data_IF_624767700274
#
_entry.id   IF_624767700274
#
_cell.length_a   1.000
_cell.length_b   1.000
_cell.length_c   1.000
_cell.angle_alpha   90.00
_cell.angle_beta   90.00
_cell.angle_gamma   90.00
#
_symmetry.space_group_name_H-M   'P 1'
#
loop_
_entity.id
_entity.type
_entity.pdbx_description
1 polymer ?
#
# COMPACT_ATOMS: atom_id res chain seq x y z
N UNK A 1 -28.68 2.66 -7.69
CA UNK A 1 -27.31 2.99 -7.17
C UNK A 1 -26.26 1.54 -6.83
N UNK A 2 -25.51 1.96 -7.59
CA UNK A 2 -24.78 0.14 -7.55
C UNK A 2 -23.79 0.54 -7.10
N UNK A 3 -24.35 0.64 -5.37
CA UNK A 3 -23.20 0.43 -4.20
C UNK A 3 -22.74 -0.84 -4.06
N UNK A 4 -22.15 -1.64 -5.76
CA UNK A 4 -21.14 -2.80 -5.38
C UNK A 4 -20.10 -2.55 -4.36
N UNK A 5 -19.66 -2.89 -3.46
CA UNK A 5 -18.80 -3.07 -2.10
C UNK A 5 -17.38 -3.49 -2.73
N UNK A 6 -17.67 -3.80 -3.96
CA UNK A 6 -16.63 -4.65 -5.01
C UNK A 6 -16.19 -3.31 -5.33
N UNK A 7 -16.46 -2.58 -6.01
CA UNK A 7 -16.45 -1.42 -6.79
C UNK A 7 -15.67 -0.37 -5.68
N UNK A 8 -16.42 0.14 -4.57
CA UNK A 8 -15.94 0.77 -3.56
C UNK A 8 -14.57 0.47 -3.32
N UNK A 9 -14.18 -0.59 -2.96
CA UNK A 9 -13.15 -1.20 -2.52
C UNK A 9 -11.63 -0.86 -3.41
N UNK A 10 -11.95 -1.12 -4.81
CA UNK A 10 -11.32 -1.17 -5.87
C UNK A 10 -10.84 0.15 -5.90
N UNK A 11 -11.84 1.33 -5.91
CA UNK A 11 -11.62 2.76 -5.70
C UNK A 11 -10.73 2.98 -4.79
N UNK A 12 -10.98 2.25 -3.22
CA UNK A 12 -10.10 2.92 -1.94
C UNK A 12 -8.79 2.22 -1.99
N UNK A 13 -8.57 1.34 -3.06
CA UNK A 13 -7.26 0.63 -3.35
C UNK A 13 -6.33 1.55 -3.75
N UNK A 14 -7.40 2.08 -5.06
CA UNK A 14 -6.55 3.08 -6.14
C UNK A 14 -6.09 4.40 -5.28
N UNK A 15 -7.20 4.86 -4.54
CA UNK A 15 -6.58 6.21 -3.71
C UNK A 15 -5.19 5.58 -2.38
N UNK A 16 -5.46 4.30 -2.23
CA UNK A 16 -4.43 3.82 -1.06
C UNK A 16 -3.09 4.07 -2.38
N UNK A 17 -2.92 3.24 -3.36
CA UNK A 17 -2.11 3.15 -4.13
C UNK A 17 -1.60 4.52 -4.46
N UNK A 18 -2.12 5.52 -5.04
CA UNK A 18 -1.96 6.91 -5.43
C UNK A 18 -1.00 7.82 -3.83
N UNK A 19 -1.34 7.21 -2.96
CA UNK A 19 -0.52 7.85 -1.51
C UNK A 19 -1.56 8.24 -0.74
N UNK A 20 -2.55 8.62 -1.32
CA UNK A 20 -3.69 9.02 -0.38
C UNK A 20 -3.65 8.44 1.49
N UNK A 21 -4.12 9.81 2.06
CA UNK A 21 -4.57 8.96 3.95
C UNK A 21 -6.02 9.10 3.16
N UNK A 22 -7.03 8.34 3.83
CA UNK A 22 -8.67 8.77 3.92
C UNK A 22 -8.82 8.04 5.28
N UNK A 23 -10.10 8.67 5.24
CA UNK A 23 -11.02 8.81 7.03
C UNK A 23 -12.08 7.67 6.82
N UNK A 24 -12.42 7.42 7.29
CA UNK A 24 -13.94 6.59 7.52
C UNK A 24 -15.11 7.75 6.97
N UNK A 25 -15.11 8.95 7.72
CA UNK A 25 -15.73 9.97 7.58
C UNK A 25 -15.91 10.19 5.59
N UNK A 26 -14.67 10.83 5.65
CA UNK A 26 -14.88 11.03 3.89
C UNK A 26 -15.55 10.13 3.14
N UNK A 27 -15.29 8.25 3.35
CA UNK A 27 -15.58 7.57 2.81
C UNK A 27 -17.32 7.67 3.08
N UNK A 28 -17.70 7.18 4.17
CA UNK A 28 -18.92 7.91 4.24
C UNK A 28 -19.93 8.53 4.05
N UNK A 29 -19.57 9.73 3.81
CA UNK A 29 -20.08 10.75 2.75
C UNK A 29 -19.63 10.59 0.96
N UNK A 30 -18.75 10.47 0.77
CA UNK A 30 -18.67 9.78 -0.44
C UNK A 30 -19.68 8.90 -1.47
N UNK A 31 -20.30 7.66 -0.12
CA UNK A 31 -20.16 6.63 -1.01
C UNK A 31 -21.68 6.46 -0.30
N UNK A 32 -22.20 7.42 0.84
CA UNK A 32 -23.08 7.17 1.17
C UNK A 32 -23.39 6.07 2.05
N UNK A 33 -22.75 5.63 2.91
CA UNK A 33 -22.86 3.79 3.61
C UNK A 33 -21.94 4.01 4.91
N UNK A 34 -22.63 3.30 5.45
CA UNK A 34 -22.72 3.28 7.24
C UNK A 34 -21.02 3.04 7.51
N UNK A 35 -20.38 3.72 8.74
CA UNK A 35 -19.26 3.14 9.28
C UNK A 35 -18.78 1.81 8.96
N UNK A 36 -19.42 0.89 9.84
CA UNK A 36 -19.30 -0.84 9.47
C UNK A 36 -18.98 -0.71 7.94
N UNK A 37 -19.63 -0.76 7.50
CA UNK A 37 -19.37 -0.66 5.69
C UNK A 37 -18.04 -0.43 5.30
N UNK A 38 -17.46 0.75 5.52
CA UNK A 38 -16.05 1.20 5.05
C UNK A 38 -15.38 0.62 6.07
N UNK A 39 -15.31 0.20 7.07
CA UNK A 39 -14.83 -0.80 8.22
C UNK A 39 -14.16 -1.81 7.48
N UNK A 40 -15.57 -2.69 7.00
CA UNK A 40 -15.09 -4.24 6.78
C UNK A 40 -14.47 -3.65 4.93
N UNK A 41 -14.82 -2.87 4.43
CA UNK A 41 -13.95 -2.47 3.10
C UNK A 41 -12.31 -2.57 3.62
N UNK A 42 -11.98 -1.86 4.25
CA UNK A 42 -10.15 -1.77 4.82
C UNK A 42 -10.04 -2.78 5.54
N UNK A 43 -10.97 -3.54 6.09
CA UNK A 43 -10.54 -4.66 6.57
C UNK A 43 -10.09 -5.99 5.28
N UNK A 44 -10.87 -6.32 4.47
CA UNK A 44 -10.72 -7.23 2.93
C UNK A 44 -9.49 -6.81 2.19
N UNK A 45 -9.46 -5.17 2.15
CA UNK A 45 -8.26 -4.39 1.52
C UNK A 45 -6.58 -4.56 2.61
N UNK A 46 -7.05 -4.60 3.20
CA UNK A 46 -6.01 -5.34 4.22
C UNK A 46 -5.63 -6.81 4.76
N UNK A 47 -6.26 -7.68 3.84
CA UNK A 47 -5.69 -8.74 3.62
C UNK A 47 -5.02 -9.12 2.34
N UNK A 48 -5.10 -7.89 1.47
CA UNK A 48 -4.20 -7.79 0.77
C UNK A 48 -2.68 -6.54 0.60
N UNK A 49 -3.16 -5.65 1.05
CA UNK A 49 -2.22 -4.24 1.29
C UNK A 49 -2.00 -3.91 2.49
N UNK A 50 -0.97 -3.44 2.78
CA UNK A 50 -0.28 -3.19 3.88
C UNK A 50 -1.16 -1.95 4.45
N UNK A 51 -2.12 -1.54 4.97
CA UNK A 51 -3.38 -0.99 5.49
C UNK A 51 -2.70 -0.50 6.62
N UNK A 52 -2.37 0.74 7.29
CA UNK A 52 -1.88 0.97 8.48
C UNK A 52 -3.49 2.22 8.87
N UNK A 53 -3.89 1.83 10.15
CA UNK A 53 -4.48 2.81 11.01
C UNK A 53 -4.16 3.38 12.03
N UNK A 54 -4.35 4.48 12.26
CA UNK A 54 -3.61 5.72 12.91
C UNK A 54 -5.35 6.37 13.75
N UNK A 55 -5.43 6.12 15.04
CA UNK A 55 -6.57 6.53 15.93
C UNK A 55 -5.99 8.25 16.15
N UNK A 56 -6.99 8.76 16.14
CA UNK A 56 -6.72 10.39 17.08
C UNK A 56 -7.06 11.39 15.91
N UNK A 57 -6.56 12.87 16.05
CA UNK A 57 -6.60 13.92 15.54
C UNK A 57 -5.42 13.78 14.48
N UNK A 58 -5.59 13.91 12.93
CA UNK A 58 -5.13 13.89 12.00
C UNK A 58 -4.72 12.15 11.81
N UNK A 59 -5.83 11.08 12.47
CA UNK A 59 -5.90 9.69 12.10
C UNK A 59 -6.08 9.54 10.73
N UNK A 60 -6.47 7.95 10.44
CA UNK A 60 -6.76 7.58 9.29
C UNK A 60 -6.36 6.66 8.86
N UNK A 61 -6.60 5.59 7.45
CA UNK A 61 -6.09 5.03 6.94
C UNK A 61 -5.14 5.37 5.67
N UNK A 62 -3.75 4.65 5.58
CA UNK A 62 -2.70 4.82 4.44
C UNK A 62 -1.98 3.67 4.57
N UNK A 63 -1.48 3.77 3.16
CA UNK A 63 -0.28 2.93 3.28
C UNK A 63 0.68 2.81 3.96
N UNK A 64 1.72 1.62 4.58
CA UNK A 64 2.77 1.47 5.41
C UNK A 64 3.77 2.45 4.08
N UNK A 65 4.33 3.43 4.98
CA UNK A 65 5.52 4.36 4.64
C UNK A 65 6.45 3.35 3.55
N UNK A 66 6.21 4.21 2.27
CA UNK A 66 7.62 3.48 0.87
C UNK A 66 6.58 2.22 0.37
N UNK A 67 5.26 1.94 0.69
CA UNK A 67 4.26 0.93 -0.04
C UNK A 67 3.56 1.71 -1.22
N UNK A 68 3.20 1.49 -2.36
CA UNK A 68 2.11 1.90 -3.02
C UNK A 68 2.45 2.80 -3.87
N UNK A 69 3.37 4.08 -4.26
CA UNK A 69 3.23 4.85 -4.93
C UNK A 69 4.40 4.67 -6.47
N UNK A 70 5.08 3.60 -6.45
CA UNK A 70 6.28 3.18 -7.55
C UNK A 70 6.31 2.14 -6.61
N UNK A 71 5.35 1.05 -5.71
CA UNK A 71 5.86 -0.17 -6.08
C UNK A 71 5.13 -1.17 -7.22
N UNK A 72 6.23 -2.66 -7.47
CA UNK A 72 5.63 -3.54 -8.70
C UNK A 72 5.99 -2.53 -9.71
N UNK A 73 7.00 -1.58 -9.75
CA UNK A 73 7.02 -1.01 -11.11
C UNK A 73 8.34 -1.47 -11.98
N UNK A 74 9.33 -2.05 -10.85
CA UNK A 74 10.07 -3.07 -11.63
C UNK A 74 9.99 -3.93 -12.21
N UNK A 75 10.25 -4.24 -13.32
CA UNK A 75 10.36 -5.79 -14.46
C UNK A 75 11.24 -6.77 -13.48
N UNK A 76 10.80 -8.17 -13.84
CA UNK A 76 11.41 -9.09 -13.18
C UNK A 76 12.86 -9.24 -13.70
N UNK A 77 13.14 -8.85 -14.90
CA UNK A 77 14.38 -8.36 -15.26
C UNK A 77 15.60 -7.52 -14.13
N UNK A 78 15.14 -6.21 -14.07
CA UNK A 78 14.97 -5.32 -12.92
C UNK A 78 15.22 -5.63 -11.85
N UNK A 79 14.22 -6.48 -11.41
CA UNK A 79 14.67 -6.92 -9.66
C UNK A 79 15.99 -7.50 -9.85
N UNK A 80 15.91 -9.05 -10.42
CA UNK A 80 16.96 -9.95 -10.95
C UNK A 80 18.22 -9.48 -10.62
N UNK A 81 18.12 -8.68 -11.96
CA UNK A 81 19.66 -7.84 -11.52
C UNK A 81 19.96 -7.01 -10.24
N UNK A 82 19.14 -6.23 -9.98
CA UNK A 82 19.59 -5.19 -8.62
C UNK A 82 19.76 -6.43 -7.40
N UNK A 83 19.41 -7.68 -7.14
CA UNK A 83 19.42 -8.94 -6.05
C UNK A 83 20.80 -9.48 -6.51
N UNK A 84 21.27 -9.79 -7.55
CA UNK A 84 22.75 -10.26 -7.76
C UNK A 84 23.22 -9.16 -7.50
N UNK A 85 22.89 -7.52 -8.57
CA UNK A 85 24.17 -6.47 -7.62
C UNK A 85 24.52 -6.52 -6.09
N UNK A 86 23.04 -6.62 -5.08
CA UNK A 86 22.88 -6.40 -3.79
C UNK A 86 24.16 -7.40 -3.15
N UNK A 87 24.12 -8.42 -4.21
CA UNK A 87 24.99 -10.01 -3.16
C UNK A 87 26.36 -9.27 -3.79
N UNK A 88 27.02 -8.62 -4.56
CA UNK A 88 28.42 -8.03 -4.92
C UNK A 88 28.83 -6.68 -4.60
N UNK A 89 28.01 -6.05 -3.96
CA UNK A 89 28.42 -4.43 -3.47
C UNK A 89 28.76 -4.88 -2.09
N UNK A 90 29.45 -3.60 -1.60
CA UNK A 90 29.70 -3.54 -0.10
C UNK A 90 28.75 -2.92 0.43
N UNK A 91 29.18 -3.12 2.20
CA UNK A 91 27.78 -2.53 2.96
C UNK A 91 27.05 -1.39 2.77
N UNK A 92 27.08 -0.48 2.34
CA UNK A 92 26.82 1.49 2.16
C UNK A 92 26.16 0.63 0.81
N UNK A 93 26.31 0.27 -0.75
CA UNK A 93 26.09 0.57 -1.98
C UNK A 93 25.03 -0.87 -1.68
N UNK A 94 25.01 -1.74 -1.32
CA UNK A 94 24.19 -3.30 -0.67
C UNK A 94 22.46 -1.98 0.11
N UNK A 95 23.06 -1.37 0.82
CA UNK A 95 21.80 -1.10 1.51
C UNK A 95 21.23 0.08 0.93
N UNK A 96 21.66 0.66 -0.03
CA UNK A 96 20.89 1.52 -1.26
C UNK A 96 20.14 1.10 -2.17
N UNK A 97 20.69 -0.36 -3.03
CA UNK A 97 20.51 -1.26 -3.88
C UNK A 97 18.74 -2.10 -3.21
N UNK A 98 18.90 -2.43 -1.01
CA UNK A 98 18.13 -2.77 -0.90
C UNK A 98 16.75 -1.95 -0.54
N UNK A 99 17.41 -0.85 -0.33
CA UNK A 99 15.84 0.50 -0.33
C UNK A 99 15.61 0.59 -2.11
N UNK A 100 16.19 1.10 -2.54
CA UNK A 100 15.73 0.71 -4.16
C UNK A 100 14.81 -0.47 -4.22
N UNK A 101 15.02 -1.78 -3.95
CA UNK A 101 14.03 -3.04 -3.84
C UNK A 101 12.71 -2.91 -3.30
N UNK A 102 12.84 -2.17 -1.90
CA UNK A 102 11.87 -2.14 -1.10
C UNK A 102 10.95 -1.31 -1.66
N UNK A 103 11.15 0.13 -2.10
CA UNK A 103 10.54 0.96 -2.71
C UNK A 103 9.89 0.34 -4.08
N UNK A 104 10.30 0.23 -5.39
CA UNK A 104 9.96 -0.15 -6.57
C UNK A 104 9.75 -1.76 -6.58
N UNK A 105 10.34 -2.37 -6.01
CA UNK A 105 10.08 -4.19 -6.10
C UNK A 105 8.37 -4.63 -5.53
N UNK A 106 8.54 -5.50 -6.22
CA UNK A 106 7.47 -6.55 -5.41
C UNK A 106 6.86 -6.34 -3.48
N UNK A 107 5.71 -6.05 -3.42
CA UNK A 107 5.20 -6.20 -2.14
C UNK A 107 5.89 -7.43 -1.37
N UNK A 108 6.99 -7.54 -0.48
CA UNK A 108 7.50 -8.88 0.05
C UNK A 108 7.34 -7.83 1.17
N UNK A 109 5.78 -8.55 2.26
CA UNK A 109 5.46 -7.74 3.58
C UNK A 109 6.89 -8.68 4.56
N UNK A 110 7.16 -7.79 5.12
CA UNK A 110 8.47 -8.44 6.14
C UNK A 110 7.96 -9.21 7.07
N UNK A 111 8.21 -10.90 6.38
CA UNK A 111 8.00 -12.12 7.42
C UNK A 111 9.29 -11.92 8.86
N UNK A 112 8.04 -10.69 9.08
CA UNK A 112 8.90 -10.94 11.27
C UNK A 112 9.33 -12.29 11.55
#
# INVERSE_FOLDING_TARGET
>A
MLDHAFQRRREIERMLLAGKKLTVAELMGRYCVGRKSISRDFEVIGEELPVISKKGYNGGYFLMDGVGKNQNTLSQEQLECLEKVAVLCTAEDRKTILSIIHEFGPYCGKLT
#
